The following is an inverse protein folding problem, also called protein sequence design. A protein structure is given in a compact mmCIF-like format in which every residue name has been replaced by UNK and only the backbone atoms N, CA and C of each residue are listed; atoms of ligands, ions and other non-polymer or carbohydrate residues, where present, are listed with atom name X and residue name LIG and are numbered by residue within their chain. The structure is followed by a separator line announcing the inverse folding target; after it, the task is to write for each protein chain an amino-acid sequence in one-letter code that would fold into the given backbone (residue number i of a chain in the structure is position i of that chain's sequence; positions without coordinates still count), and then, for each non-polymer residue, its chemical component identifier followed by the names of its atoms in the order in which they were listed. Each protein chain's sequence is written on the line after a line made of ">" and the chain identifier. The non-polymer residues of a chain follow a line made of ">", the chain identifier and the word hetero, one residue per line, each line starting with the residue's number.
data_IF_525142773487
#
_entry.id   IF_525142773487
#
_cell.length_a   1.000
_cell.length_b   1.000
_cell.length_c   1.000
_cell.angle_alpha   90.00
_cell.angle_beta   90.00
_cell.angle_gamma   90.00
#
_symmetry.space_group_name_H-M   'P 1'
#
loop_
_entity.id
_entity.type
_entity.pdbx_description
1 polymer ?
#
# COMPACT_ATOMS: atom_id res chain seq x y z
N UNK A 1 -13.83 -4.46 10.53
CA UNK A 1 -13.04 -4.69 10.09
C UNK A 1 -11.84 -3.76 9.03
N UNK A 2 -10.60 -3.84 9.69
CA UNK A 2 -9.87 -2.61 9.57
C UNK A 2 -9.55 -2.49 8.17
N UNK A 3 -9.06 -1.53 7.30
CA UNK A 3 -8.88 -1.27 6.18
C UNK A 3 -8.02 -0.64 6.26
N UNK A 4 -6.83 -0.89 5.70
CA UNK A 4 -5.26 -0.52 5.35
C UNK A 4 -5.19 -0.22 3.67
N UNK A 5 -4.13 0.85 3.83
CA UNK A 5 -3.47 1.34 2.38
C UNK A 5 -1.75 0.25 2.40
N UNK A 6 -1.73 -0.49 1.15
CA UNK A 6 -0.48 -1.04 1.20
C UNK A 6 0.38 -0.05 0.31
N UNK A 7 1.55 -0.03 0.07
CA UNK A 7 2.32 0.63 0.04
C UNK A 7 3.14 -0.17 -1.03
N UNK A 8 3.97 0.62 -2.02
CA UNK A 8 4.56 0.05 -3.50
C UNK A 8 5.76 -1.11 -2.61
N UNK A 9 6.13 -1.09 -1.36
CA UNK A 9 7.36 -1.85 -1.10
C UNK A 9 6.58 -3.01 -0.37
N UNK A 10 5.82 -3.27 -0.08
CA UNK A 10 4.70 -4.29 0.52
C UNK A 10 4.13 -5.17 -0.79
N UNK A 11 4.10 -4.61 -1.23
CA UNK A 11 3.52 -5.77 -2.41
C UNK A 11 4.68 -5.98 -3.38
N UNK A 12 5.76 -5.36 -3.56
CA UNK A 12 7.02 -5.80 -4.12
C UNK A 12 7.73 -7.10 -3.26
N UNK A 13 7.80 -6.63 -2.06
CA UNK A 13 7.96 -7.88 -1.14
C UNK A 13 7.45 -9.30 -0.88
N UNK A 14 6.01 -8.95 -1.47
CA UNK A 14 5.26 -10.30 -1.75
C UNK A 14 6.00 -10.76 -3.28
N UNK A 15 5.58 -9.72 -4.40
CA UNK A 15 6.01 -10.23 -4.97
C UNK A 15 7.42 -10.63 -5.56
N UNK A 16 8.70 -10.30 -4.96
CA UNK A 16 9.85 -10.87 -5.23
C UNK A 16 10.29 -11.40 -4.31
N UNK A 17 9.18 -12.09 -3.12
CA UNK A 17 10.24 -12.92 -2.02
C UNK A 17 11.45 -11.85 -1.24
N UNK A 18 11.22 -10.82 -0.75
CA UNK A 18 12.56 -10.33 -0.53
C UNK A 18 12.53 -10.60 1.31
N UNK A 19 13.28 -11.12 1.64
CA UNK A 19 13.45 -11.66 2.93
C UNK A 19 14.50 -10.31 3.83
N UNK A 20 13.73 -10.40 5.32
CA UNK A 20 12.90 -11.10 5.79
C UNK A 20 11.42 -10.88 5.40
N UNK A 21 11.15 -9.56 4.71
CA UNK A 21 9.97 -8.56 4.72
C UNK A 21 8.79 -9.65 3.84
N UNK A 22 8.89 -10.48 3.21
CA UNK A 22 8.13 -11.34 2.69
C UNK A 22 7.25 -12.17 3.01
N UNK A 23 7.65 -12.60 3.98
CA UNK A 23 6.50 -13.42 5.30
C UNK A 23 5.54 -12.62 5.49
N UNK A 24 6.18 -11.19 6.21
CA UNK A 24 5.10 -10.61 6.73
C UNK A 24 4.50 -10.00 5.39
N UNK A 25 4.60 -9.32 4.74
CA UNK A 25 3.93 -8.99 3.48
C UNK A 25 2.45 -10.00 2.67
N UNK A 26 3.12 -11.67 3.11
CA UNK A 26 2.52 -12.76 2.80
C UNK A 26 1.22 -12.56 3.72
N UNK A 27 1.38 -12.56 4.89
CA UNK A 27 0.43 -12.82 5.74
C UNK A 27 -0.31 -11.50 5.52
N UNK A 28 -0.08 -10.34 5.62
CA UNK A 28 -0.83 -9.08 5.13
C UNK A 28 -1.89 -9.12 3.82
N UNK A 29 -1.47 -9.98 3.21
CA UNK A 29 -2.64 -10.25 2.01
C UNK A 29 -3.27 -11.86 2.00
N UNK A 30 -3.19 -12.99 2.90
CA UNK A 30 -3.74 -13.97 3.39
C UNK A 30 -4.94 -12.89 4.35
N UNK A 31 -4.38 -12.35 4.93
CA UNK A 31 -5.47 -11.51 6.11
C UNK A 31 -6.71 -10.59 5.26
N UNK A 32 -6.46 -10.08 4.31
CA UNK A 32 -7.22 -9.86 3.07
C UNK A 32 -7.99 -10.73 2.03
N UNK A 33 -7.17 -12.05 2.02
CA UNK A 33 -8.19 -12.74 0.97
C UNK A 33 -9.01 -13.62 2.10
N UNK A 34 -8.67 -14.10 3.72
CA UNK A 34 -9.90 -14.46 4.25
C UNK A 34 -10.48 -13.06 4.98
N UNK A 35 -10.71 -12.26 4.36
CA UNK A 35 -11.36 -10.99 5.09
C UNK A 35 -11.94 -10.64 6.37
N UNK A 36 -10.89 -11.18 6.84
CA UNK A 36 -10.51 -10.33 8.37
C UNK A 36 -10.13 -8.89 8.45
N UNK A 37 -9.20 -8.62 7.22
CA UNK A 37 -8.90 -7.33 7.15
C UNK A 37 -9.18 -6.58 5.38
N UNK A 38 -9.56 -5.48 5.03
CA UNK A 38 -9.32 -5.10 3.85
C UNK A 38 -8.27 -4.32 3.41
N UNK A 39 -7.59 -4.79 2.31
CA UNK A 39 -6.01 -3.99 1.53
C UNK A 39 -7.05 -2.82 0.98
N UNK A 40 -6.18 -2.10 0.55
CA UNK A 40 -6.13 -0.70 -0.52
C UNK A 40 -4.94 -0.53 -0.75
N UNK A 41 -5.21 -0.09 -2.29
CA UNK A 41 -3.56 0.46 -2.86
C UNK A 41 -4.20 2.10 -3.62
N UNK A 42 -3.12 2.50 -4.18
CA UNK A 42 -3.95 3.82 -5.19
C UNK A 42 -2.64 3.33 -6.14
N UNK A 43 -3.79 3.91 -7.51
CA UNK A 43 -3.54 4.05 -8.62
C UNK A 43 -2.26 4.36 -9.03
N UNK A 44 -1.26 5.33 -8.25
CA UNK A 44 0.54 5.65 -8.38
C UNK A 44 1.19 4.83 -7.89
N UNK A 45 0.61 3.62 -6.86
CA UNK A 45 1.30 2.66 -6.00
C UNK A 45 1.37 1.56 -7.29
N UNK A 46 0.42 1.43 -8.11
CA UNK A 46 0.04 0.50 -8.71
C UNK A 46 0.70 0.37 -10.11
N UNK A 47 1.19 1.66 -10.40
CA UNK A 47 2.04 2.79 -11.52
C UNK A 47 3.46 2.34 -11.04
N UNK A 48 3.67 2.40 -10.30
CA UNK A 48 4.81 2.11 -9.25
C UNK A 48 5.37 0.64 -9.39
N UNK A 49 4.84 -0.34 -8.84
CA UNK A 49 5.14 -1.67 -8.93
C UNK A 49 4.89 -2.06 -10.55
N UNK A 50 4.00 -1.91 -11.15
CA UNK A 50 4.16 -2.23 -12.67
C UNK A 50 5.37 -1.35 -13.43
N UNK A 51 6.06 -0.55 -12.90
CA UNK A 51 7.13 -0.04 -13.47
C UNK A 51 8.50 -0.95 -12.39
N UNK A 52 8.85 -1.12 -11.60
CA UNK A 52 9.43 -1.73 -11.13
C UNK A 52 9.51 -3.33 -11.40
N UNK A 53 8.20 -4.33 -11.16
CA UNK A 53 8.43 -5.75 -12.41
C UNK A 53 8.50 -5.28 -13.44
N UNK A 54 8.32 -4.59 -14.52
CA UNK A 54 8.95 -4.33 -15.65
C UNK A 54 10.75 -4.48 -15.86
N UNK A 55 11.04 -4.04 -15.08
CA UNK A 55 12.89 -4.61 -14.99
C UNK A 55 13.25 -5.82 -15.09
N UNK A 56 12.20 -6.52 -14.55
CA UNK A 56 12.63 -8.07 -14.36
C UNK A 56 11.76 -9.19 -14.92
N UNK A 57 10.73 -8.49 -15.37
CA UNK A 57 9.51 -9.42 -16.08
C UNK A 57 8.63 -9.07 -17.21
N UNK A 58 8.28 -10.05 -18.30
CA UNK A 58 7.68 -9.36 -19.22
C UNK A 58 6.48 -8.93 -19.10
N UNK A 59 5.67 -7.84 -19.71
CA UNK A 59 4.15 -7.22 -19.28
C UNK A 59 3.16 -7.94 -19.21
N UNK A 60 3.33 -9.44 -20.00
CA UNK A 60 2.00 -9.87 -20.30
C UNK A 60 2.14 -10.92 -18.79
N UNK A 61 3.01 -10.95 -17.93
CA UNK A 61 3.13 -11.84 -17.21
C UNK A 61 2.49 -10.82 -15.50
N UNK A 62 3.06 -9.08 -15.75
CA UNK A 62 3.17 -8.53 -14.59
C UNK A 62 1.57 -8.30 -14.82
N UNK A 63 0.67 -7.75 -15.48
CA UNK A 63 -0.53 -7.81 -15.92
C UNK A 63 -1.52 -8.86 -15.36
N UNK A 64 -0.72 -10.25 -15.19
CA UNK A 64 -1.46 -11.03 -14.67
C UNK A 64 -1.41 -11.26 -13.19
N UNK A 65 0.10 -10.79 -12.61
CA UNK A 65 -0.17 -10.36 -11.03
C UNK A 65 -0.54 -9.28 -10.74
N UNK A 66 -0.35 -8.88 -11.44
CA UNK A 66 -1.55 -7.16 -10.83
C UNK A 66 -2.61 -7.32 -10.44
N UNK A 67 -3.45 -8.21 -11.74
CA UNK A 67 -4.76 -8.66 -11.77
C UNK A 67 -5.12 -9.34 -10.60
N UNK A 68 -4.53 -10.10 -10.40
CA UNK A 68 -4.25 -11.66 -9.62
C UNK A 68 -4.45 -10.85 -8.11
N UNK A 69 -3.66 -9.95 -7.99
CA UNK A 69 -3.85 -8.55 -6.62
C UNK A 69 -4.91 -8.03 -6.40
N UNK A 70 -5.28 -7.71 -7.19
CA UNK A 70 -6.53 -7.00 -7.43
C UNK A 70 -7.97 -7.56 -7.04
N UNK A 71 -7.50 -8.52 -6.98
CA UNK A 71 -8.73 -10.22 -6.60
C UNK A 71 -9.02 -10.25 -5.43
N UNK A 72 -7.85 -9.62 -4.37
CA UNK A 72 -7.49 -9.45 -3.02
C UNK A 72 -7.72 -8.29 -2.33
N UNK A 73 -7.41 -7.22 -2.95
CA UNK A 73 -7.25 -5.76 -2.64
C UNK A 73 -8.42 -4.40 -3.54
N UNK A 74 -8.80 -3.49 -3.03
CA UNK A 74 -8.93 -2.42 -3.83
C UNK A 74 -8.34 -1.93 -3.95
N UNK A 75 -8.52 -0.53 -4.91
CA UNK A 75 -7.95 0.74 -5.44
C UNK A 75 -8.67 2.00 -4.62
N UNK A 76 -7.85 2.73 -3.84
CA UNK A 76 -8.61 4.26 -3.89
C UNK A 76 -8.69 5.06 -5.02
N UNK A 77 -9.84 5.81 -4.83
CA UNK A 77 -9.93 6.79 -5.90
C UNK A 77 -8.91 7.75 -6.16
N UNK A 78 -7.81 8.40 -6.68
CA UNK A 78 -7.43 9.77 -6.53
C UNK A 78 -8.02 10.98 -7.77
N UNK A 79 -8.29 12.08 -6.98
CA UNK A 79 -8.80 12.98 -8.07
C UNK A 79 -7.64 14.72 -7.93
N UNK A 80 -8.60 15.58 -8.17
CA UNK A 80 -7.79 17.02 -8.14
C UNK A 80 -7.53 17.02 -6.94
N UNK A 81 -8.55 17.57 -5.71
CA UNK A 81 -8.64 18.02 -4.69
C UNK A 81 -7.02 16.49 -3.73
N UNK A 82 -7.22 15.61 -3.60
CA UNK A 82 -5.97 14.96 -3.37
C UNK A 82 -4.67 15.29 -3.99
N UNK A 83 -4.72 15.88 -5.05
CA UNK A 83 -3.12 16.56 -5.74
C UNK A 83 -2.76 17.72 -5.10
N UNK A 84 -4.28 18.47 -4.84
CA UNK A 84 -3.74 19.96 -4.33
C UNK A 84 -3.33 19.77 -2.78
N UNK A 85 -4.02 19.28 -1.89
CA UNK A 85 -3.85 18.64 -1.06
C UNK A 85 -2.61 18.65 -0.81
N UNK A 86 -1.79 17.62 -1.26
CA UNK A 86 -0.64 16.77 -1.62
C UNK A 86 0.99 18.20 -1.96
N UNK A 87 0.01 18.90 -2.56
CA UNK A 87 0.96 20.25 -3.16
C UNK A 87 1.08 20.99 -2.01
N UNK A 88 0.41 21.48 -1.03
CA UNK A 88 -0.04 21.98 -0.37
C UNK A 88 0.37 21.50 1.31
N UNK A 89 0.78 20.51 1.08
CA UNK A 89 1.41 19.93 2.30
C UNK A 89 2.62 19.67 3.22
N UNK A 90 3.38 19.50 3.82
CA UNK A 90 4.72 18.93 4.44
C UNK A 90 5.34 18.16 4.06
N UNK A 91 5.14 17.51 3.53
CA UNK A 91 5.94 15.83 2.87
C UNK A 91 6.62 16.39 2.01
N UNK A 92 7.70 15.44 2.43
CA UNK A 92 9.04 15.74 1.25
C UNK A 92 9.07 14.92 0.08
N UNK A 93 8.29 13.76 -0.04
CA UNK A 93 8.10 13.01 -0.95
C UNK A 93 6.80 12.95 -1.45
N UNK A 94 6.35 13.74 -2.60
CA UNK A 94 5.36 13.75 -3.37
C UNK A 94 4.49 13.00 -3.32
N UNK A 95 4.81 11.78 -3.59
CA UNK A 95 4.45 10.05 -3.97
C UNK A 95 3.46 10.01 -2.11
N UNK A 96 4.54 10.22 -1.31
CA UNK A 96 3.88 9.81 0.33
C UNK A 96 2.92 10.83 0.36
N UNK A 97 2.89 12.08 -0.24
CA UNK A 97 1.80 13.01 -0.17
C UNK A 97 0.31 12.04 -0.19
N UNK A 98 0.67 12.00 -1.85
CA UNK A 98 -0.67 11.38 -2.36
C UNK A 98 -0.71 10.50 -2.03
N UNK A 99 -0.96 9.91 -1.67
CA UNK A 99 -1.06 8.32 -0.97
C UNK A 99 -1.91 8.49 0.59
N UNK A 100 -1.49 9.43 1.39
CA UNK A 100 -1.43 10.10 2.67
C UNK A 100 -3.18 10.75 2.48
N UNK A 101 -2.95 11.29 1.44
CA UNK A 101 -4.42 12.33 1.15
C UNK A 101 -5.52 11.46 1.12
N UNK A 102 -4.87 10.14 -0.35
CA UNK A 102 -5.78 9.49 -1.02
C UNK A 102 -6.64 8.48 0.19
N UNK A 103 -5.91 8.10 1.12
CA UNK A 103 -6.22 7.38 2.35
C UNK A 103 -7.25 8.24 3.14
N UNK A 104 -6.45 9.73 3.69
CA UNK A 104 -7.31 10.40 4.30
C UNK A 104 -8.90 10.84 3.91
N UNK A 105 -8.80 10.98 2.39
CA UNK A 105 -10.29 11.88 1.98
C UNK A 105 -11.22 10.42 1.94
N UNK A 106 -10.39 9.31 1.57
CA UNK A 106 -11.74 8.32 1.42
C UNK A 106 -11.97 8.03 2.95
N UNK A 107 -11.68 8.07 4.08
CA UNK A 107 -12.45 8.62 5.51
C UNK A 107 -12.41 7.33 6.32
N UNK A 108 -12.20 5.99 5.73
CA UNK A 108 -12.13 4.82 6.46
C UNK A 108 -10.86 3.75 6.66
N UNK A 109 -10.03 4.07 5.68
CA UNK A 109 -8.33 3.85 5.93
C UNK A 109 -8.03 4.53 7.58
N UNK A 110 -7.73 3.01 8.42
CA UNK A 110 -7.08 3.72 9.30
C UNK A 110 -5.61 3.76 9.71
N UNK A 111 -4.82 2.56 8.94
CA UNK A 111 -3.62 2.64 8.73
C UNK A 111 -3.18 2.15 7.45
N UNK A 112 -1.45 3.00 7.09
CA UNK A 112 -0.84 3.05 6.12
C UNK A 112 0.60 1.43 6.32
N UNK A 113 0.15 1.05 5.57
CA UNK A 113 1.59 -0.25 5.54
C UNK A 113 3.03 -0.24 4.56
N UNK A 114 3.87 0.07 5.28
CA UNK A 114 5.04 0.84 4.51
C UNK A 114 6.33 0.22 5.32
N UNK A 115 7.27 -0.09 4.83
CA UNK A 115 8.45 -0.22 5.44
C UNK A 115 9.46 1.21 5.95
N UNK A 116 8.67 2.34 5.28
CA UNK A 116 9.54 3.20 5.52
C UNK A 116 8.63 4.76 5.58
N UNK A 117 8.43 4.37 6.97
CA UNK A 117 7.35 4.42 8.67
C UNK A 117 8.00 6.40 8.60
N UNK A 118 9.67 6.87 8.12
CA UNK A 118 9.92 8.05 8.65
C UNK A 118 9.29 8.80 7.40
N UNK A 119 9.36 8.67 6.46
CA UNK A 119 8.65 9.48 5.57
C UNK A 119 6.89 9.71 5.35
N UNK A 120 6.76 9.26 6.39
CA UNK A 120 4.66 9.65 6.47
C UNK A 120 5.33 10.20 7.92
N UNK A 121 5.95 10.85 8.39
CA UNK A 121 5.40 11.58 9.93
C UNK A 121 4.73 12.47 9.95
N UNK A 122 4.14 12.96 9.23
CA UNK A 122 3.13 14.14 8.62
C UNK A 122 2.04 13.66 8.05
N UNK A 123 1.83 12.50 8.85
CA UNK A 123 0.46 11.59 8.41
C UNK A 123 -0.36 11.56 9.42
N UNK A 124 -1.61 12.09 9.86
CA UNK A 124 -2.52 12.29 10.67
C UNK A 124 -2.90 10.05 10.53
N UNK A 125 -2.64 9.41 10.00
CA UNK A 125 -2.81 8.01 10.13
C UNK A 125 -2.03 7.47 10.69
N UNK A 126 -2.32 6.66 11.46
CA UNK A 126 -1.59 4.96 11.85
C UNK A 126 -0.62 4.90 10.97
N UNK A 127 0.85 4.50 11.02
CA UNK A 127 1.75 4.06 9.94
C UNK A 127 2.91 2.62 10.57
N UNK A 128 2.43 1.58 9.39
CA UNK A 128 3.30 0.61 10.40
C UNK A 128 3.83 -0.22 9.11
N UNK A 129 4.68 -0.71 9.93
CA UNK A 129 5.31 -2.18 8.95
C UNK A 129 4.31 -3.01 9.09
N UNK A 130 4.47 -3.59 8.28
CA UNK A 130 3.62 -5.31 8.16
C UNK A 130 3.90 -6.11 9.36
N UNK A 131 4.94 -6.46 9.76
CA UNK A 131 5.47 -6.70 10.92
C UNK A 131 4.86 -6.35 12.37
N UNK A 132 4.47 -4.91 12.41
CA UNK A 132 3.85 -3.99 13.39
C UNK A 132 3.08 -4.50 13.36
N UNK A 133 2.24 -4.03 12.47
CA UNK A 133 0.41 -4.21 12.35
C UNK A 133 0.52 -5.51 12.42
N UNK A 134 0.74 -6.87 12.14
CA UNK A 134 0.19 -7.81 12.46
C UNK A 134 0.62 -8.46 13.87
N UNK A 135 1.55 -7.50 14.63
CA UNK A 135 1.65 -8.12 16.05
C UNK A 135 0.48 -7.12 16.93
N UNK A 136 0.04 -6.70 16.46
CA UNK A 136 -1.44 -5.57 17.36
C UNK A 136 -2.54 -6.30 16.93
N UNK A 137 -2.63 -7.23 15.81
CA UNK A 137 -3.72 -8.36 15.74
C UNK A 137 -4.25 -9.63 16.35
N UNK A 138 -2.89 -10.10 17.03
CA UNK A 138 -2.69 -11.04 18.09
C UNK A 138 -2.98 -11.03 19.25
N UNK A 139 -4.03 -9.80 20.04
CA UNK A 139 -4.39 -9.77 20.87
C UNK A 139 -6.20 -10.13 20.59
#
# INVERSE_FOLDING_TARGET
>A
MDKVLIDTDVILDFFFDRKPFSEFASEIFNLCEEKKIKGYTTPVIICNVYYLLSKYSKHEIIIKKIRELLNIIDVLKMDKTIVIEALNSNFKDFEDALQNFSAIQNGEIKAILTRNIKDYKNSDLAVFTPEVYLKTQGN
#
